data_IF_325692525010
#
_entry.id   IF_325692525010
#
_cell.length_a   1.000
_cell.length_b   1.000
_cell.length_c   1.000
_cell.angle_alpha   90.00
_cell.angle_beta   90.00
_cell.angle_gamma   90.00
#
_symmetry.space_group_name_H-M   'P 1'
#
loop_
_entity.id
_entity.type
_entity.pdbx_description
1 polymer ?
#
# COMPACT_ATOMS: atom_id res chain seq x y z
N UNK A 1 -26.67 52.03 8.78
CA UNK A 1 -26.53 51.14 8.72
C UNK A 1 -25.33 49.90 8.77
N UNK A 2 -25.09 50.28 7.63
CA UNK A 2 -23.02 49.47 7.40
C UNK A 2 -22.63 49.43 8.38
N UNK A 3 -22.16 50.05 9.79
CA UNK A 3 -21.27 49.96 10.80
C UNK A 3 -22.06 49.12 11.59
N UNK A 4 -23.81 48.63 12.10
CA UNK A 4 -24.16 47.52 12.41
C UNK A 4 -24.03 46.49 11.86
N UNK A 5 -24.14 46.16 10.77
CA UNK A 5 -24.16 45.40 9.95
C UNK A 5 -22.70 44.50 10.35
N UNK A 6 -21.41 45.05 10.30
CA UNK A 6 -20.38 44.84 10.32
C UNK A 6 -19.93 44.18 11.32
N UNK A 7 -20.40 44.65 12.53
CA UNK A 7 -20.12 44.22 14.09
C UNK A 7 -20.59 42.87 14.60
N UNK A 8 -22.09 43.16 13.86
CA UNK A 8 -23.39 41.76 13.85
C UNK A 8 -22.41 40.26 13.17
N UNK A 9 -21.80 40.74 12.15
CA UNK A 9 -20.70 39.77 11.33
C UNK A 9 -19.69 39.49 11.93
N UNK A 10 -18.87 39.95 12.43
CA UNK A 10 -17.91 40.10 13.20
C UNK A 10 -18.18 38.74 14.67
N UNK A 11 -19.47 39.22 14.99
CA UNK A 11 -19.98 38.35 16.59
C UNK A 11 -20.17 36.91 15.98
N UNK A 12 -20.99 37.03 14.43
CA UNK A 12 -21.15 35.88 14.35
C UNK A 12 -20.00 34.97 13.99
N UNK A 13 -18.99 35.37 13.44
CA UNK A 13 -17.49 34.88 13.16
C UNK A 13 -17.08 34.41 14.58
N UNK A 14 -16.98 35.30 15.38
CA UNK A 14 -16.31 35.04 16.72
C UNK A 14 -16.86 34.23 17.30
N UNK A 15 -18.00 33.76 17.23
CA UNK A 15 -19.24 32.46 17.94
C UNK A 15 -18.84 31.45 16.86
N UNK A 16 -18.86 31.39 15.73
CA UNK A 16 -18.68 30.38 14.76
C UNK A 16 -16.89 29.62 15.56
N UNK A 17 -15.99 30.38 15.22
CA UNK A 17 -14.51 30.34 15.31
C UNK A 17 -14.50 29.39 16.96
N UNK A 18 -15.35 29.85 17.97
CA UNK A 18 -15.36 29.28 19.50
C UNK A 18 -15.96 27.87 18.82
N UNK A 19 -16.66 28.07 18.19
CA UNK A 19 -17.55 26.60 18.38
C UNK A 19 -16.56 25.68 17.64
N UNK A 20 -15.96 26.08 16.31
CA UNK A 20 -14.73 24.72 15.71
C UNK A 20 -13.56 24.58 16.79
N UNK A 21 -13.15 25.68 17.19
CA UNK A 21 -12.45 25.17 17.94
C UNK A 21 -12.65 24.49 19.18
N UNK A 22 -13.83 24.27 19.92
CA UNK A 22 -14.19 23.50 20.66
C UNK A 22 -14.45 21.51 20.22
N UNK A 23 -15.25 21.78 18.73
CA UNK A 23 -15.36 20.51 17.81
C UNK A 23 -13.88 20.21 17.78
N UNK A 24 -12.94 20.85 17.03
CA UNK A 24 -11.10 20.71 16.30
C UNK A 24 -10.83 19.99 18.13
N UNK A 25 -10.95 20.78 19.27
CA UNK A 25 -10.43 20.01 20.28
C UNK A 25 -11.12 18.64 20.78
N UNK A 26 -12.48 18.82 20.73
CA UNK A 26 -13.05 17.49 20.71
C UNK A 26 -12.49 16.38 20.23
N UNK A 27 -12.30 16.83 18.75
CA UNK A 27 -11.79 15.61 17.38
C UNK A 27 -10.50 15.56 17.70
N UNK A 28 -9.72 16.05 18.26
CA UNK A 28 -7.92 15.86 19.32
C UNK A 28 -7.79 15.12 20.21
N UNK A 29 -9.04 14.92 20.88
CA UNK A 29 -9.19 13.95 21.99
C UNK A 29 -9.77 13.03 21.37
N UNK A 30 -10.72 12.45 20.71
CA UNK A 30 -10.93 11.92 20.02
C UNK A 30 -10.34 10.97 19.39
N UNK A 31 -9.07 12.16 18.74
CA UNK A 31 -8.26 11.01 17.97
C UNK A 31 -7.08 10.47 18.60
N UNK A 32 -6.53 11.04 19.55
CA UNK A 32 -5.85 10.46 20.46
C UNK A 32 -6.09 9.57 21.64
N UNK A 33 -7.55 9.58 21.90
CA UNK A 33 -7.50 8.63 22.88
C UNK A 33 -8.20 7.11 22.21
N UNK A 34 -8.05 7.24 20.54
CA UNK A 34 -8.32 6.29 19.85
C UNK A 34 -6.99 5.75 19.42
N UNK A 35 -6.16 6.41 19.09
CA UNK A 35 -4.87 6.08 19.43
C UNK A 35 -4.07 5.38 20.08
N UNK A 36 -4.09 5.86 21.74
CA UNK A 36 -4.27 5.04 23.13
C UNK A 36 -5.00 3.73 22.85
N UNK A 37 -6.09 3.96 23.24
CA UNK A 37 -6.89 2.69 22.74
C UNK A 37 -6.47 1.43 21.59
N UNK A 38 -5.79 1.70 21.03
CA UNK A 38 -5.62 1.19 19.64
C UNK A 38 -4.10 0.60 19.25
N UNK A 39 -3.14 1.07 20.43
CA UNK A 39 -1.58 1.04 20.59
C UNK A 39 -1.46 -0.72 19.57
N UNK A 40 -0.55 -0.49 18.59
CA UNK A 40 -0.48 -2.27 18.35
C UNK A 40 -1.83 -2.62 17.26
N UNK A 41 -2.25 -1.97 16.83
CA UNK A 41 -3.37 -2.33 15.77
C UNK A 41 -3.58 -1.59 14.52
N UNK A 42 -2.17 -0.29 15.04
CA UNK A 42 -2.57 0.91 14.13
C UNK A 42 -2.43 0.94 12.74
N UNK A 43 -2.54 1.26 11.22
CA UNK A 43 -1.99 0.96 10.25
C UNK A 43 -0.46 1.29 9.42
N UNK A 44 0.15 2.56 10.07
CA UNK A 44 1.48 2.73 10.40
C UNK A 44 2.39 1.31 10.74
N UNK A 45 2.34 0.17 11.46
CA UNK A 45 2.76 -0.63 11.77
C UNK A 45 2.10 -1.67 11.04
N UNK A 46 0.95 -1.50 10.30
CA UNK A 46 0.18 -2.50 9.31
C UNK A 46 0.70 -3.71 8.30
N UNK A 47 1.68 -3.14 7.62
CA UNK A 47 2.60 -3.25 7.04
C UNK A 47 3.33 -4.88 7.25
N UNK A 48 3.93 -4.52 8.82
CA UNK A 48 4.12 -5.89 9.60
C UNK A 48 3.26 -6.94 10.08
N UNK A 49 2.03 -6.31 9.95
CA UNK A 49 1.15 -7.53 10.22
C UNK A 49 0.52 -8.52 9.86
N UNK A 50 0.55 -8.37 8.44
CA UNK A 50 0.38 -9.44 7.14
C UNK A 50 1.83 -10.18 6.98
N UNK A 51 2.67 -9.60 7.37
CA UNK A 51 3.97 -10.53 7.31
C UNK A 51 4.35 -11.46 8.52
N UNK A 52 3.50 -10.45 9.74
CA UNK A 52 3.91 -11.53 11.03
C UNK A 52 3.40 -12.73 11.01
N UNK A 53 1.98 -12.17 10.23
CA UNK A 53 1.12 -13.35 10.16
C UNK A 53 1.60 -14.64 9.55
N UNK A 54 1.59 -14.40 8.25
CA UNK A 54 2.57 -15.44 7.08
C UNK A 54 3.73 -15.75 7.79
N UNK A 55 4.72 -15.39 8.43
CA UNK A 55 5.44 -16.02 9.25
C UNK A 55 5.03 -16.69 10.33
N UNK A 56 3.93 -16.97 11.65
CA UNK A 56 3.77 -16.92 12.02
C UNK A 56 2.73 -18.79 11.44
N UNK A 57 2.32 -18.44 9.87
CA UNK A 57 1.73 -19.57 9.34
C UNK A 57 2.59 -20.12 8.82
N UNK A 58 4.02 -19.69 8.81
CA UNK A 58 5.25 -20.43 8.07
C UNK A 58 5.63 -21.54 9.25
N UNK A 59 5.74 -21.06 10.06
CA UNK A 59 6.62 -21.82 11.67
C UNK A 59 5.48 -22.29 12.02
N UNK A 60 4.24 -22.61 11.59
CA UNK A 60 3.16 -23.24 12.14
C UNK A 60 3.17 -24.88 11.40
N UNK A 61 3.55 -24.57 10.12
CA UNK A 61 3.67 -25.72 8.94
C UNK A 61 4.66 -26.10 9.56
N UNK A 62 6.32 -25.83 9.75
CA UNK A 62 7.22 -26.34 9.71
C UNK A 62 7.07 -26.97 10.97
N UNK A 63 6.70 -26.48 11.91
CA UNK A 63 6.52 -27.39 13.20
C UNK A 63 5.60 -28.30 12.73
N UNK A 64 4.28 -28.42 12.73
CA UNK A 64 3.49 -29.33 11.84
C UNK A 64 3.94 -30.51 11.15
N UNK A 65 4.86 -30.18 10.11
CA UNK A 65 5.67 -31.12 9.56
C UNK A 65 7.24 -31.85 10.13
N UNK A 66 7.51 -31.05 11.16
CA UNK A 66 8.58 -31.51 11.89
C UNK A 66 8.16 -32.67 13.11
N UNK A 67 6.92 -32.56 13.25
CA UNK A 67 5.69 -33.22 14.39
C UNK A 67 5.65 -34.41 13.90
N UNK A 68 5.03 -34.80 12.45
CA UNK A 68 4.62 -35.58 11.34
C UNK A 68 5.98 -36.27 11.74
N UNK A 69 7.00 -36.02 11.00
CA UNK A 69 8.15 -37.11 10.55
C UNK A 69 8.49 -37.32 12.05
N UNK A 70 8.33 -36.87 13.19
CA UNK A 70 9.29 -37.47 15.01
C UNK A 70 7.90 -38.53 15.07
N UNK A 71 6.71 -38.07 14.76
CA UNK A 71 5.54 -39.12 14.93
C UNK A 71 6.06 -40.90 14.05
N UNK A 72 6.30 -40.59 12.63
CA UNK A 72 6.36 -41.20 11.70
C UNK A 72 7.70 -41.79 12.49
N UNK A 73 9.21 -41.30 12.96
CA UNK A 73 10.10 -41.92 13.27
C UNK A 73 9.48 -42.56 14.34
N UNK A 74 9.14 -42.42 15.34
CA UNK A 74 8.32 -43.33 16.75
C UNK A 74 7.79 -44.47 16.14
N UNK A 75 6.75 -44.41 15.11
CA UNK A 75 5.76 -45.15 14.78
C UNK A 75 6.64 -46.29 14.39
N UNK A 76 7.79 -45.73 13.66
CA UNK A 76 9.20 -46.94 13.08
C UNK A 76 9.82 -47.59 14.22
N UNK A 77 10.40 -46.63 15.13
CA UNK A 77 10.66 -47.99 16.41
C UNK A 77 10.18 -48.34 16.73
N UNK A 78 8.97 -47.87 17.20
CA UNK A 78 7.64 -48.94 17.70
C UNK A 78 7.46 -50.14 17.17
N UNK A 79 7.27 -49.99 15.70
CA UNK A 79 7.21 -51.62 14.70
C UNK A 79 8.83 -51.92 14.80
N UNK A 80 9.89 -51.33 14.88
CA UNK A 80 11.09 -52.48 15.24
C UNK A 80 11.33 -53.21 16.01
N UNK A 81 10.76 -52.33 17.59
CA UNK A 81 10.77 -53.18 18.49
C UNK A 81 9.56 -54.45 18.65
N UNK A 82 8.49 -54.13 18.08
CA UNK A 82 7.35 -54.98 17.97
C UNK A 82 7.11 -56.12 16.75
N UNK A 83 8.40 -55.72 15.99
CA UNK A 83 8.38 -56.83 14.79
C UNK A 83 9.46 -57.60 15.11
N UNK A 84 10.56 -57.09 15.74
CA UNK A 84 11.41 -58.46 16.05
C UNK A 84 10.75 -58.82 17.22
N UNK A 85 9.69 -60.27 17.40
CA UNK A 85 9.64 -61.10 18.13
C UNK A 85 10.88 -61.69 17.98
N UNK A 86 11.63 -61.99 19.06
CA UNK A 86 12.74 -62.76 19.35
C UNK A 86 12.60 -64.02 18.63
N UNK A 87 13.15 -64.10 17.19
CA UNK A 87 13.28 -65.47 16.79
C UNK A 87 14.55 -65.50 17.57
N UNK A 88 13.99 -66.77 18.56
CA UNK A 88 14.99 -67.31 18.82
C UNK A 88 15.56 -68.66 17.72
N UNK A 89 16.75 -68.41 16.76
CA UNK A 89 17.61 -68.86 16.09
C UNK A 89 17.32 -70.36 16.12
N UNK A 90 16.97 -71.08 14.91
CA UNK A 90 16.97 -72.66 14.88
C UNK A 90 18.36 -72.88 13.87
N UNK A 91 19.21 -73.30 14.75
CA UNK A 91 20.33 -73.76 13.98
C UNK A 91 21.42 -73.39 14.54
N UNK A 92 23.03 -74.93 13.99
CA UNK A 92 22.81 -76.70 14.68
C UNK A 92 23.28 -77.12 15.85
N UNK A 93 22.80 -78.14 16.19
CA UNK A 93 22.95 -79.00 17.64
C UNK A 93 24.96 -79.29 17.27
N UNK A 94 25.53 -79.22 17.93
CA UNK A 94 26.02 -80.21 19.38
C UNK A 94 25.91 -80.05 19.98
N UNK A 95 25.48 -80.54 21.31
CA UNK A 95 25.16 -81.85 21.49
C UNK A 95 24.58 -82.19 22.76
N UNK A 96 23.64 -83.21 22.73
CA UNK A 96 23.08 -84.23 23.62
C UNK A 96 22.53 -83.39 25.18
N UNK A 97 21.48 -83.77 25.23
CA UNK A 97 20.16 -83.65 26.55
C UNK A 97 21.32 -83.85 27.51
N UNK A 98 21.26 -83.35 29.02
CA UNK A 98 21.22 -83.43 30.49
C UNK A 98 19.65 -83.47 31.20
N UNK A 99 19.33 -84.25 32.15
CA UNK A 99 17.88 -83.82 32.57
C UNK A 99 17.95 -82.66 33.87
N UNK A 100 17.03 -82.26 33.54
CA UNK A 100 16.60 -80.86 34.68
C UNK A 100 17.48 -80.87 35.50
N UNK A 101 18.36 -79.71 35.58
CA UNK A 101 18.74 -79.23 37.14
C UNK A 101 18.19 -77.93 37.32
N UNK A 102 18.55 -77.70 38.76
CA UNK A 102 17.28 -76.80 39.31
C UNK A 102 18.02 -75.05 38.47
N UNK A 103 16.53 -74.82 38.37
CA UNK A 103 16.70 -73.20 38.19
C UNK A 103 17.57 -72.69 38.48
N UNK A 104 18.42 -72.16 37.40
CA UNK A 104 19.62 -71.35 37.31
C UNK A 104 19.55 -69.89 37.93
N UNK A 105 20.24 -69.98 39.25
CA UNK A 105 19.60 -68.30 39.82
C UNK A 105 19.96 -66.94 38.95
N UNK A 106 19.07 -66.29 38.78
CA UNK A 106 18.98 -65.57 38.06
C UNK A 106 20.35 -64.19 38.15
N UNK A 107 21.11 -63.72 36.63
CA UNK A 107 22.37 -62.96 37.17
C UNK A 107 21.94 -61.40 37.65
N UNK A 108 22.30 -61.55 38.62
CA UNK A 108 22.09 -59.65 39.03
C UNK A 108 23.78 -58.69 38.69
N UNK A 109 23.00 -57.60 38.88
CA UNK A 109 23.84 -56.76 38.76
C UNK A 109 25.40 -56.93 39.84
N UNK A 110 24.63 -57.44 40.91
CA UNK A 110 25.35 -57.11 42.26
C UNK A 110 26.66 -58.74 42.26
N UNK A 111 26.34 -59.31 41.26
CA UNK A 111 26.86 -60.72 41.31
C UNK A 111 28.24 -59.74 40.24
N UNK A 112 28.26 -59.71 39.22
CA UNK A 112 29.53 -58.59 38.75
C UNK A 112 30.37 -57.85 39.18
N UNK A 113 29.71 -57.01 40.08
CA UNK A 113 30.32 -56.47 41.59
C UNK A 113 31.19 -57.51 42.44
N UNK A 114 30.62 -58.22 42.73
CA UNK A 114 31.48 -59.58 43.44
C UNK A 114 32.54 -59.85 42.78
N UNK A 115 32.41 -60.25 41.68
CA UNK A 115 33.28 -61.01 40.71
C UNK A 115 34.48 -59.95 40.26
N UNK A 116 34.57 -58.81 40.38
CA UNK A 116 35.31 -58.01 40.55
C UNK A 116 36.20 -57.91 41.67
N UNK A 117 35.10 -57.84 42.94
CA UNK A 117 35.62 -57.23 44.31
C UNK A 117 36.68 -58.68 44.48
N UNK A 118 36.34 -60.28 43.78
CA UNK A 118 37.08 -61.55 43.93
C UNK A 118 37.93 -61.24 43.08
N UNK A 119 38.17 -60.52 42.39
CA UNK A 119 39.46 -60.56 41.57
C UNK A 119 40.61 -60.07 42.09
N UNK A 120 40.01 -58.41 42.35
CA UNK A 120 40.92 -57.34 43.23
C UNK A 120 41.64 -58.43 44.88
N UNK A 121 40.75 -59.28 45.63
CA UNK A 121 41.08 -59.70 46.73
C UNK A 121 41.96 -60.54 45.72
N UNK A 122 41.83 -61.44 44.78
CA UNK A 122 43.06 -62.40 45.06
C UNK A 122 44.33 -61.73 44.24
N UNK A 123 44.44 -60.43 43.50
CA UNK A 123 45.19 -60.07 43.29
C UNK A 123 46.32 -59.49 44.56
N UNK A 124 45.76 -59.01 45.39
CA UNK A 124 45.88 -58.08 46.80
C UNK A 124 46.49 -59.27 47.72
N UNK A 125 45.76 -60.89 47.29
CA UNK A 125 46.51 -61.92 48.41
C UNK A 125 47.72 -62.64 47.31
N UNK A 126 47.88 -62.16 46.26
CA UNK A 126 49.31 -62.34 45.55
C UNK A 126 50.80 -61.56 45.81
N UNK A 127 50.22 -60.44 46.65
CA UNK A 127 50.86 -59.41 46.89
C UNK A 127 50.89 -59.51 48.70
N UNK A 128 50.20 -59.59 49.15
CA UNK A 128 50.11 -59.57 50.46
C UNK A 128 49.43 -60.94 51.39
N UNK A 129 49.74 -60.89 52.98
CA UNK A 129 49.21 -62.00 53.32
C UNK A 129 48.11 -61.72 53.83
N UNK A 130 46.99 -62.63 54.07
CA UNK A 130 45.68 -62.34 54.70
C UNK A 130 45.49 -61.87 56.37
N UNK A 131 46.98 -61.51 56.97
CA UNK A 131 46.81 -60.61 57.77
C UNK A 131 46.75 -58.96 57.61
N UNK A 132 46.94 -58.68 56.28
CA UNK A 132 46.61 -57.38 56.22
C UNK A 132 45.17 -56.56 55.83
N UNK A 133 45.33 -55.35 56.61
CA UNK A 133 44.09 -54.55 56.83
C UNK A 133 43.28 -54.39 55.54
N UNK A 134 43.69 -54.36 54.76
CA UNK A 134 43.24 -54.05 53.10
C UNK A 134 42.79 -55.46 52.81
N UNK A 135 43.07 -56.45 52.79
CA UNK A 135 42.58 -57.44 53.12
C UNK A 135 41.22 -58.14 53.32
N UNK A 136 41.08 -57.63 55.12
CA UNK A 136 39.90 -57.96 55.72
C UNK A 136 39.13 -56.80 55.38
N UNK A 137 39.36 -55.80 55.35
CA UNK A 137 38.33 -54.99 54.61
C UNK A 137 37.29 -55.26 53.38
N UNK A 138 38.52 -55.90 52.42
CA UNK A 138 37.63 -56.35 51.06
C UNK A 138 36.60 -57.47 51.29
N UNK A 139 37.43 -58.37 51.97
CA UNK A 139 36.74 -59.65 52.51
C UNK A 139 35.42 -58.91 53.29
N UNK A 140 35.35 -58.57 53.98
CA UNK A 140 34.31 -58.29 54.64
C UNK A 140 33.07 -57.43 53.70
N UNK A 141 33.84 -56.66 52.84
CA UNK A 141 32.70 -55.64 51.84
C UNK A 141 32.42 -56.90 50.77
N UNK A 142 32.90 -57.71 50.50
CA UNK A 142 32.45 -58.83 49.73
C UNK A 142 31.34 -59.55 50.29
N UNK A 143 31.59 -59.82 51.73
CA UNK A 143 30.62 -60.70 52.20
C UNK A 143 29.20 -59.65 52.59
N UNK A 144 29.24 -58.49 52.85
CA UNK A 144 28.14 -57.56 53.07
C UNK A 144 27.22 -57.51 51.01
N UNK A 145 28.11 -57.28 50.53
CA UNK A 145 27.51 -57.56 48.94
C UNK A 145 26.73 -59.03 48.90
N UNK A 146 27.65 -59.88 49.52
CA UNK A 146 26.51 -61.77 49.20
C UNK A 146 25.68 -61.88 50.27
N UNK A 147 25.61 -61.04 51.10
CA UNK A 147 24.08 -60.94 52.21
C UNK A 147 23.31 -60.21 51.15
N UNK A 148 23.97 -59.33 50.56
CA UNK A 148 22.38 -58.20 49.83
C UNK A 148 22.00 -58.75 48.68
N UNK A 149 22.98 -59.99 48.04
CA UNK A 149 22.48 -60.45 47.05
C UNK A 149 21.79 -61.42 47.38
N UNK A 150 21.98 -62.44 48.69
CA UNK A 150 20.64 -63.13 48.71
C UNK A 150 19.34 -62.12 49.17
N UNK A 151 19.63 -61.55 50.15
CA UNK A 151 18.00 -60.54 50.63
C UNK A 151 17.57 -60.28 48.99
N UNK A 152 18.09 -59.58 47.83
CA UNK A 152 17.36 -59.21 46.46
C UNK A 152 16.94 -60.64 45.88
N UNK A 153 17.81 -61.59 45.93
CA UNK A 153 16.97 -62.88 45.26
C UNK A 153 15.88 -63.59 46.16
N UNK A 154 16.02 -63.35 47.59
CA UNK A 154 14.79 -63.81 47.95
C UNK A 154 13.52 -62.69 47.83
N UNK A 155 14.05 -61.41 47.69
CA UNK A 155 12.79 -60.74 47.26
C UNK A 155 12.70 -60.81 45.40
N UNK A 156 13.19 -60.67 44.85
CA UNK A 156 13.12 -61.69 43.47
C UNK A 156 12.13 -62.58 43.08
N UNK A 157 12.62 -63.99 43.92
CA UNK A 157 11.74 -64.94 44.41
C UNK A 157 10.20 -64.83 44.99
N UNK A 158 10.07 -63.80 46.17
CA UNK A 158 8.70 -63.57 46.66
C UNK A 158 7.65 -62.98 45.25
N UNK A 159 9.35 -62.05 44.51
CA UNK A 159 8.16 -61.40 43.81
C UNK A 159 7.88 -62.11 42.57
N UNK A 160 8.43 -62.97 41.95
CA UNK A 160 8.47 -64.08 40.98
C UNK A 160 7.21 -65.04 41.63
N UNK A 161 7.21 -65.39 42.72
CA UNK A 161 5.89 -66.20 43.17
C UNK A 161 4.59 -65.59 43.56
N UNK A 162 4.48 -63.80 43.57
CA UNK A 162 3.20 -63.07 43.47
C UNK A 162 2.86 -63.25 42.33
N UNK A 163 3.87 -62.66 41.16
CA UNK A 163 3.36 -62.88 40.02
C UNK A 163 2.58 -64.06 39.02
N UNK A 164 3.71 -65.79 39.49
CA UNK A 164 3.16 -66.30 39.45
C UNK A 164 2.15 -66.97 39.98
N UNK A 165 1.27 -66.53 41.17
CA UNK A 165 0.22 -66.81 41.77
C UNK A 165 -0.88 -65.87 41.20
N UNK A 166 -0.79 -64.39 40.12
CA UNK A 166 -1.73 -64.03 39.44
C UNK A 166 -1.82 -64.16 37.83
N UNK A 167 -0.97 -65.50 37.22
CA UNK A 167 -0.46 -65.97 36.38
C UNK A 167 -1.74 -67.16 36.19
N UNK A 168 -1.90 -67.78 37.55
CA UNK A 168 -3.07 -68.74 37.60
C UNK A 168 -4.65 -68.47 37.33
N UNK A 169 -4.21 -67.42 38.06
CA UNK A 169 -5.91 -66.88 37.49
C UNK A 169 -6.70 -66.64 36.32
N UNK A 170 -5.49 -66.45 35.57
CA UNK A 170 -6.26 -65.78 33.75
C UNK A 170 -5.60 -67.56 33.14
N UNK A 171 -6.64 -68.21 32.68
CA UNK A 171 -7.28 -69.04 31.45
C UNK A 171 -6.60 -68.98 30.45
N UNK A 172 -5.24 -68.31 30.35
CA UNK A 172 -4.68 -68.49 28.83
C UNK A 172 -2.56 -69.03 28.92
N UNK A 173 -3.31 -70.30 28.84
CA UNK A 173 -2.15 -70.89 28.91
C UNK A 173 -1.30 -70.44 27.22
N UNK A 174 -0.71 -69.52 27.05
CA UNK A 174 0.20 -69.30 26.19
C UNK A 174 1.52 -69.36 26.96
N UNK A 175 2.23 -69.84 26.20
CA UNK A 175 3.84 -70.07 26.60
C UNK A 175 4.34 -69.00 26.54
N UNK A 176 3.95 -67.82 27.44
CA UNK A 176 4.98 -66.59 27.42
C UNK A 176 6.00 -67.04 27.95
N UNK A 177 7.12 -66.87 26.95
CA UNK A 177 8.52 -67.02 27.37
C UNK A 177 8.63 -65.59 28.21
N UNK A 178 8.92 -65.73 29.71
CA UNK A 178 8.87 -64.82 30.83
C UNK A 178 9.91 -63.17 30.46
N UNK A 179 9.63 -62.10 30.97
CA UNK A 179 10.31 -61.07 30.80
C UNK A 179 11.84 -60.88 30.87
N UNK A 180 12.63 -61.75 31.41
CA UNK A 180 13.70 -61.68 31.92
C UNK A 180 14.47 -61.88 30.81
N UNK A 181 14.35 -62.86 29.65
CA UNK A 181 15.56 -63.04 28.84
C UNK A 181 15.21 -61.82 27.23
N UNK A 182 14.60 -60.60 27.62
CA UNK A 182 14.14 -59.93 26.35
C UNK A 182 14.64 -58.33 26.89
N UNK A 183 15.04 -58.24 28.40
CA UNK A 183 15.46 -57.37 28.70
C UNK A 183 17.65 -57.33 28.48
N UNK A 184 17.99 -58.76 28.64
CA UNK A 184 19.34 -59.30 28.03
C UNK A 184 19.85 -58.57 27.07
N UNK A 185 19.14 -58.19 25.93
CA UNK A 185 19.30 -57.64 24.34
C UNK A 185 20.21 -56.54 24.56
N UNK A 186 21.32 -56.19 24.09
CA UNK A 186 21.85 -54.67 24.16
C UNK A 186 21.62 -53.59 23.11
N UNK A 187 20.86 -54.57 22.12
CA UNK A 187 20.24 -53.71 21.13
C UNK A 187 18.73 -53.31 21.34
N UNK A 188 17.90 -54.24 22.16
CA UNK A 188 16.89 -54.35 22.64
C UNK A 188 16.92 -52.81 23.65
N UNK A 189 17.39 -52.67 24.07
CA UNK A 189 17.80 -51.78 24.97
C UNK A 189 18.24 -50.23 24.54
N UNK A 190 19.06 -50.50 23.48
CA UNK A 190 19.16 -48.81 22.84
C UNK A 190 17.97 -48.43 22.01
N UNK A 191 17.17 -49.69 21.48
CA UNK A 191 15.70 -49.15 20.50
C UNK A 191 14.92 -48.63 21.95
N UNK A 192 14.67 -49.35 22.76
CA UNK A 192 14.17 -48.49 24.12
C UNK A 192 14.38 -47.30 24.11
N UNK A 193 15.61 -46.56 24.28
CA UNK A 193 16.31 -45.50 24.81
C UNK A 193 15.88 -44.62 23.47
N UNK A 194 16.24 -45.56 22.45
CA UNK A 194 16.10 -44.22 21.35
C UNK A 194 14.37 -43.46 21.09
N UNK A 195 13.64 -44.86 21.04
CA UNK A 195 11.91 -44.67 21.55
C UNK A 195 11.71 -43.45 22.68
N UNK A 196 12.43 -43.58 23.51
CA UNK A 196 11.96 -42.57 24.61
C UNK A 196 12.48 -41.32 24.58
N UNK A 197 13.96 -41.02 23.89
CA UNK A 197 14.20 -39.93 23.44
C UNK A 197 13.35 -39.28 22.30
N UNK A 198 12.91 -40.32 21.52
CA UNK A 198 11.99 -39.64 20.55
C UNK A 198 10.42 -39.59 21.05
N UNK A 199 9.89 -39.93 21.81
CA UNK A 199 8.57 -39.54 22.71
C UNK A 199 8.36 -38.13 23.13
N UNK A 200 10.24 -38.04 23.89
CA UNK A 200 10.54 -36.97 24.31
C UNK A 200 10.44 -35.69 23.18
N UNK A 201 10.75 -36.01 22.08
CA UNK A 201 11.09 -35.29 20.76
C UNK A 201 9.68 -34.95 20.51
N UNK A 202 8.45 -35.65 20.40
CA UNK A 202 7.07 -35.32 20.02
C UNK A 202 6.46 -34.56 20.87
N UNK A 203 6.92 -35.09 22.14
CA UNK A 203 5.99 -34.35 23.84
C UNK A 203 6.16 -32.84 23.82
N UNK A 204 7.61 -32.92 23.14
CA UNK A 204 8.19 -31.20 22.94
C UNK A 204 7.50 -30.16 21.29
N UNK A 205 7.44 -31.33 20.41
CA UNK A 205 7.08 -30.29 19.39
C UNK A 205 5.24 -30.25 19.88
N UNK A 206 4.78 -31.19 20.14
CA UNK A 206 3.67 -30.79 20.26
C UNK A 206 3.03 -29.54 21.28
N UNK A 207 4.16 -29.36 22.42
CA UNK A 207 3.80 -28.00 23.36
C UNK A 207 4.01 -27.36 22.13
N UNK A 208 5.30 -26.80 21.25
CA UNK A 208 5.83 -25.84 20.23
C UNK A 208 4.66 -25.55 19.37
N UNK A 209 3.73 -26.78 19.10
CA UNK A 209 2.46 -26.59 18.00
C UNK A 209 1.32 -25.71 18.51
N UNK A 210 1.15 -26.06 20.08
CA UNK A 210 0.07 -25.27 20.75
C UNK A 210 0.32 -24.33 20.73
N UNK A 211 1.42 -23.51 20.99
CA UNK A 211 1.54 -22.20 21.55
C UNK A 211 1.58 -21.32 20.14
N UNK A 212 2.39 -22.14 18.84
CA UNK A 212 2.46 -21.59 17.35
C UNK A 212 0.73 -21.36 17.02
N UNK A 213 0.05 -22.50 17.21
CA UNK A 213 -1.26 -22.35 16.91
C UNK A 213 -1.83 -21.06 17.94
N UNK A 214 -1.83 -21.08 18.79
CA UNK A 214 -2.36 -19.85 19.79
C UNK A 214 -1.84 -18.56 19.05
N UNK A 215 -0.49 -18.83 19.15
CA UNK A 215 0.09 -16.93 18.16
C UNK A 215 -0.58 -17.04 16.94
N UNK A 216 -0.83 -17.75 16.16
CA UNK A 216 -1.43 -17.56 14.79
C UNK A 216 -2.97 -17.50 14.89
N UNK A 217 -3.86 -17.83 15.60
CA UNK A 217 -5.23 -17.85 16.03
C UNK A 217 -4.71 -16.02 16.57
N UNK A 218 -4.14 -15.57 17.86
CA UNK A 218 -3.84 -14.49 18.24
C UNK A 218 -4.24 -13.64 17.15
N UNK A 219 -3.15 -13.57 15.95
CA UNK A 219 -2.69 -12.67 14.85
C UNK A 219 -3.92 -12.71 13.95
N UNK A 220 -4.74 -14.07 13.36
CA UNK A 220 -5.87 -14.10 12.86
C UNK A 220 -6.91 -13.45 13.28
N UNK A 221 -7.52 -13.57 14.63
CA UNK A 221 -8.63 -12.76 14.77
C UNK A 221 -7.92 -10.82 14.83
N UNK A 222 -7.04 -10.33 15.16
CA UNK A 222 -6.46 -8.65 14.84
C UNK A 222 -6.46 -9.02 13.71
N UNK A 223 -6.63 -9.82 12.41
CA UNK A 223 -6.50 -9.30 11.08
C UNK A 223 -8.00 -8.68 10.91
N UNK A 224 -8.95 -9.67 11.30
CA UNK A 224 -9.98 -8.97 11.17
C UNK A 224 -11.03 -7.88 11.69
N UNK A 225 -9.50 -7.75 12.85
CA UNK A 225 -10.52 -6.29 13.31
C UNK A 225 -9.65 -4.65 12.93
N UNK A 226 -8.17 -4.97 12.13
CA UNK A 226 -7.33 -3.81 11.73
C UNK A 226 -8.16 -3.01 10.75
N UNK A 227 -9.16 -3.83 9.71
CA UNK A 227 -9.26 -2.80 8.43
C UNK A 227 -10.65 -1.96 9.74
N UNK A 228 -11.06 -2.49 10.47
CA UNK A 228 -12.40 -1.88 11.48
C UNK A 228 -11.79 -0.44 11.65
N UNK A 229 -10.47 -1.23 12.68
CA UNK A 229 -9.57 0.02 13.27
C UNK A 229 -9.11 1.47 12.10
N UNK A 230 -8.64 0.94 11.57
CA UNK A 230 -7.95 1.40 9.85
C UNK A 230 -9.22 2.72 9.39
N UNK A 231 -10.44 1.87 9.27
CA UNK A 231 -11.99 2.72 8.78
C UNK A 231 -11.96 3.46 10.01
N UNK A 232 -12.26 3.32 10.87
CA UNK A 232 -12.31 4.38 11.87
C UNK A 232 -11.42 5.29 12.41
N UNK A 233 -10.29 5.18 12.38
CA UNK A 233 -9.31 6.28 12.10
C UNK A 233 -8.98 6.89 11.24
N UNK A 234 -9.41 6.80 9.93
CA UNK A 234 -9.46 7.59 8.49
C UNK A 234 -10.81 8.52 9.00
N UNK A 235 -12.09 7.55 9.26
CA UNK A 235 -13.29 8.75 9.59
C UNK A 235 -12.94 10.00 10.81
N UNK A 236 -11.86 9.27 12.18
CA UNK A 236 -11.59 10.18 13.06
C UNK A 236 -10.59 11.61 12.10
N UNK A 237 -9.79 10.86 11.16
CA UNK A 237 -9.04 12.09 10.68
C UNK A 237 -9.83 13.12 9.91
N UNK A 238 -10.28 12.14 9.02
CA UNK A 238 -11.30 13.25 8.05
C UNK A 238 -12.14 14.14 8.57
N UNK A 239 -12.81 13.72 9.82
CA UNK A 239 -13.52 14.70 11.01
C UNK A 239 -12.35 15.98 11.47
N UNK A 240 -11.50 15.24 11.94
CA UNK A 240 -10.73 16.97 12.65
C UNK A 240 -9.93 17.20 11.26
N UNK A 241 -9.51 16.95 10.03
CA UNK A 241 -9.64 17.95 8.99
C UNK A 241 -10.34 18.75 8.57
N UNK A 242 -11.73 18.36 8.70
CA UNK A 242 -12.60 19.36 8.08
C UNK A 242 -12.99 20.38 9.06
N UNK A 243 -12.99 20.13 10.25
CA UNK A 243 -12.87 21.08 11.76
C UNK A 243 -12.06 21.75 11.66
N UNK A 244 -10.63 21.37 11.43
CA UNK A 244 -8.93 22.04 10.96
C UNK A 244 -9.42 23.15 10.20
N UNK A 245 -9.56 22.86 8.91
CA UNK A 245 -9.84 23.92 7.54
C UNK A 245 -10.73 24.65 7.87
N UNK A 246 -11.82 24.17 8.54
CA UNK A 246 -13.22 25.27 8.69
C UNK A 246 -12.52 26.01 9.76
N UNK A 247 -12.01 25.88 10.77
CA UNK A 247 -11.47 26.84 11.58
C UNK A 247 -9.99 27.66 11.20
N UNK A 248 -9.42 27.00 10.85
CA UNK A 248 -8.65 28.29 9.66
C UNK A 248 -9.31 28.82 8.73
N UNK A 249 -10.04 28.88 7.85
CA UNK A 249 -10.89 29.25 7.13
C UNK A 249 -11.51 30.34 7.41
N UNK A 250 -11.89 30.11 8.82
CA UNK A 250 -13.33 31.19 9.85
C UNK A 250 -11.96 32.22 10.43
N UNK A 251 -10.97 31.79 10.79
CA UNK A 251 -9.96 32.90 11.58
C UNK A 251 -9.22 34.02 10.43
N UNK A 252 -8.51 33.47 9.20
CA UNK A 252 -8.68 33.88 7.79
C UNK A 252 -9.56 34.88 7.64
N UNK A 253 -10.82 34.48 7.69
CA UNK A 253 -11.45 36.03 7.59
C UNK A 253 -12.28 36.74 8.11
N UNK A 254 -11.69 36.65 9.63
CA UNK A 254 -12.21 37.37 10.73
C UNK A 254 -10.79 38.33 10.36
N UNK A 255 -9.24 37.82 10.41
CA UNK A 255 -8.35 38.59 10.07
C UNK A 255 -8.56 39.33 8.88
N UNK A 256 -8.89 39.20 7.49
CA UNK A 256 -9.15 39.66 6.64
C UNK A 256 -10.33 40.84 7.18
N UNK A 257 -11.50 41.30 7.54
CA UNK A 257 -12.32 41.37 7.85
C UNK A 257 -11.78 42.83 8.27
N UNK A 258 -10.94 42.30 9.98
CA UNK A 258 -10.61 43.25 10.77
C UNK A 258 -9.62 44.19 9.77
N UNK A 259 -8.57 43.66 9.03
CA UNK A 259 -7.97 44.51 8.48
C UNK A 259 -8.50 45.15 7.08
N UNK A 260 -10.26 45.05 6.55
CA UNK A 260 -10.37 45.91 6.27
C UNK A 260 -11.13 47.22 6.45
N UNK A 261 -11.61 46.49 8.11
CA UNK A 261 -12.47 47.54 8.79
C UNK A 261 -10.83 48.42 9.15
N UNK A 262 -9.82 48.83 9.58
CA UNK A 262 -8.61 48.96 10.03
C UNK A 262 -8.43 50.22 8.47
N UNK A 263 -8.22 49.45 7.36
CA UNK A 263 -8.41 50.18 6.46
C UNK A 263 -9.19 51.48 6.13
N UNK A 264 -10.73 50.95 6.23
CA UNK A 264 -11.55 52.22 5.91
C UNK A 264 -11.77 52.98 6.78
N UNK A 265 -10.86 52.36 8.58
CA UNK A 265 -10.94 53.98 9.59
C UNK A 265 -9.65 54.95 9.05
N UNK A 266 -8.99 54.42 8.97
CA UNK A 266 -7.22 54.92 8.00
C UNK A 266 -8.21 55.66 6.82
N UNK A 267 -9.12 55.42 5.98
CA UNK A 267 -9.23 55.92 4.81
C UNK A 267 -10.75 57.23 5.19
N UNK A 268 -11.15 57.24 6.35
CA UNK A 268 -11.73 58.07 6.90
C UNK A 268 -11.39 59.52 6.88
N UNK A 269 -10.58 59.94 7.02
CA UNK A 269 -9.94 61.58 6.73
C UNK A 269 -9.90 62.16 5.68
N UNK A 270 -10.58 61.22 4.30
CA UNK A 270 -11.21 61.98 2.82
C UNK A 270 -12.45 61.72 2.64
N UNK A 271 -13.11 62.51 3.61
CA UNK A 271 -14.84 62.87 2.87
C UNK A 271 -14.69 63.21 1.70
N UNK A 272 -14.93 62.71 0.47
CA UNK A 272 -15.75 63.24 -0.84
C UNK A 272 -16.40 63.87 -0.99
N UNK A 273 -16.63 65.38 -0.80
CA UNK A 273 -18.24 65.81 -0.98
C UNK A 273 -18.07 66.08 -2.12
N UNK A 274 -18.96 65.56 -3.14
CA UNK A 274 -19.36 66.20 -4.07
C UNK A 274 -20.04 67.08 -4.63
N UNK A 275 -18.74 67.93 -5.33
CA UNK A 275 -18.97 69.27 -5.81
C UNK A 275 -20.13 69.20 -6.81
N UNK A 276 -19.64 69.11 -7.75
CA UNK A 276 -20.19 68.58 -9.15
C UNK A 276 -20.27 67.04 -9.63
N UNK A 277 -22.34 66.56 -9.95
CA UNK A 277 -22.26 65.81 -10.23
C UNK A 277 -21.53 65.24 -11.82
N UNK A 278 -21.76 64.18 -11.97
CA UNK A 278 -20.75 63.83 -13.82
C UNK A 278 -22.47 64.43 -14.58
N UNK A 279 -22.13 65.07 -15.64
CA UNK A 279 -22.75 65.40 -16.68
C UNK A 279 -22.63 64.45 -18.40
N UNK A 280 -23.27 64.64 -18.99
CA UNK A 280 -23.50 63.90 -19.80
C UNK A 280 -23.31 65.06 -20.85
N UNK A 281 -21.98 64.24 -22.31
CA UNK A 281 -20.98 65.45 -22.95
C UNK A 281 -22.31 66.16 -24.07
N UNK A 282 -22.32 67.25 -24.26
CA UNK A 282 -23.17 67.97 -25.25
C UNK A 282 -22.98 67.55 -26.11
N UNK A 283 -21.47 67.63 -26.71
CA UNK A 283 -20.91 67.38 -27.45
C UNK A 283 -20.22 66.10 -28.43
N UNK A 284 -20.39 64.88 -28.97
CA UNK A 284 -20.14 63.63 -29.51
C UNK A 284 -18.48 63.41 -29.24
N UNK A 285 -17.74 62.91 -28.22
CA UNK A 285 -16.00 62.28 -28.62
C UNK A 285 -16.11 61.72 -29.52
N UNK A 286 -16.84 61.47 -30.28
CA UNK A 286 -16.52 60.47 -31.72
C UNK A 286 -14.97 61.59 -32.63
N UNK A 287 -14.16 60.80 -33.47
CA UNK A 287 -13.73 61.77 -34.33
C UNK A 287 -14.68 62.73 -35.36
N UNK A 288 -14.21 63.36 -35.79
CA UNK A 288 -14.62 64.55 -36.78
C UNK A 288 -15.43 63.93 -37.74
N UNK A 289 -16.33 63.50 -38.08
CA UNK A 289 -17.51 62.82 -38.95
C UNK A 289 -17.41 63.68 -40.18
N UNK A 290 -17.27 65.10 -40.03
CA UNK A 290 -17.27 65.46 -41.55
C UNK A 290 -15.56 65.50 -42.24
N UNK A 291 -14.74 65.79 -41.62
CA UNK A 291 -13.63 65.06 -41.77
C UNK A 291 -13.38 64.30 -42.33
N UNK A 292 -14.49 62.76 -42.10
CA UNK A 292 -13.59 61.16 -42.10
C UNK A 292 -15.02 61.32 -43.59
N UNK A 293 -16.00 61.73 -43.84
CA UNK A 293 -16.78 61.72 -45.37
C UNK A 293 -16.04 62.77 -46.41
N UNK A 294 -15.46 63.44 -46.20
CA UNK A 294 -14.30 64.01 -47.61
C UNK A 294 -12.91 63.54 -47.29
N UNK A 295 -13.02 62.85 -47.04
CA UNK A 295 -11.52 61.64 -46.45
C UNK A 295 -11.88 60.57 -47.26
N UNK A 296 -13.04 60.16 -47.68
CA UNK A 296 -13.58 58.91 -47.90
C UNK A 296 -14.03 59.18 -49.50
N UNK A 297 -14.60 60.55 -49.74
CA UNK A 297 -14.82 60.70 -50.91
C UNK A 297 -13.46 61.10 -51.73
N UNK A 298 -12.44 61.88 -51.32
CA UNK A 298 -11.60 61.90 -52.44
C UNK A 298 -10.63 60.61 -51.87
N UNK A 299 -10.41 59.87 -50.81
CA UNK A 299 -9.71 58.51 -51.15
C UNK A 299 -10.30 57.39 -52.35
N UNK A 300 -12.02 57.60 -52.28
CA UNK A 300 -12.31 56.86 -53.51
C UNK A 300 -12.33 57.50 -54.77
N UNK A 301 -12.50 58.68 -54.72
CA UNK A 301 -11.80 59.18 -56.25
C UNK A 301 -10.48 58.72 -56.70
N UNK A 302 -9.50 58.91 -55.85
CA UNK A 302 -7.76 58.99 -55.97
C UNK A 302 -7.85 57.10 -56.22
N UNK A 303 -8.66 56.43 -55.39
CA UNK A 303 -8.27 55.19 -55.59
C UNK A 303 -9.20 54.97 -57.17
N UNK A 304 -10.45 55.49 -57.56
CA UNK A 304 -10.66 55.02 -59.13
C UNK A 304 -9.50 55.60 -59.86
N UNK A 305 -9.19 56.76 -59.75
CA UNK A 305 -8.26 57.33 -60.66
C UNK A 305 -7.27 56.52 -60.88
N UNK A 306 -6.33 56.06 -59.84
CA UNK A 306 -5.05 54.88 -59.78
C UNK A 306 -5.21 53.61 -60.29
N UNK A 307 -6.81 53.59 -59.96
CA UNK A 307 -7.22 52.18 -60.71
C UNK A 307 -7.32 52.31 -62.06
N UNK A 308 -8.09 53.39 -62.63
CA UNK A 308 -7.72 53.77 -64.12
C UNK A 308 -6.48 53.89 -64.83
N UNK A 309 -5.76 54.93 -64.15
CA UNK A 309 -4.75 54.95 -64.31
C UNK A 309 -3.91 53.42 -64.79
N UNK A 310 -3.77 52.62 -64.18
CA UNK A 310 -3.17 50.75 -64.10
C UNK A 310 -3.62 50.19 -64.92
N UNK A 311 -4.86 50.22 -65.05
CA UNK A 311 -5.50 49.46 -66.20
C UNK A 311 -4.92 50.15 -67.55
N UNK A 312 -5.12 51.61 -67.83
CA UNK A 312 -4.31 52.37 -68.83
C UNK A 312 -2.96 51.91 -69.13
N UNK A 313 -1.97 51.61 -68.17
CA UNK A 313 -0.95 51.06 -68.03
C UNK A 313 -0.97 49.51 -68.64
N UNK A 314 -1.80 49.09 -68.25
CA UNK A 314 -1.69 47.61 -68.52
C UNK A 314 -2.18 47.60 -70.02
N UNK A 315 -2.99 48.05 -70.06
CA UNK A 315 -3.42 47.85 -72.08
C UNK A 315 -3.14 49.47 -72.50
N UNK A 316 -2.21 49.84 -73.26
CA UNK A 316 -1.69 50.61 -73.48
C UNK A 316 -2.85 50.96 -75.47
N UNK A 317 -3.36 52.41 -75.09
CA UNK A 317 -4.07 52.38 -76.34
C UNK A 317 -3.44 53.46 -77.13
N UNK A 318 -2.87 53.13 -78.82
CA UNK A 318 -1.57 54.33 -79.24
C UNK A 318 -3.33 55.27 -79.65
N UNK A 319 -3.52 56.73 -79.25
CA UNK A 319 -4.82 57.65 -79.78
C UNK A 319 -3.75 58.55 -80.93
N UNK A 320 -2.36 58.14 -80.81
CA UNK A 320 -1.85 59.44 -81.59
C UNK A 320 -0.48 58.41 -83.06
N UNK A 321 -0.83 58.68 -84.19
CA UNK A 321 -0.10 58.31 -85.12
C UNK A 321 1.35 58.38 -84.49
N UNK A 322 1.94 59.37 -84.01
CA UNK A 322 3.20 59.66 -83.67
C UNK A 322 4.06 58.57 -82.79
N UNK A 323 2.85 58.25 -81.36
CA UNK A 323 2.89 57.47 -80.30
C UNK A 323 3.11 56.50 -81.03
N UNK A 324 2.17 55.51 -82.04
CA UNK A 324 2.56 54.13 -82.44
C UNK A 324 4.10 54.56 -83.14
N UNK A 325 4.34 55.37 -84.29
CA UNK A 325 5.55 55.03 -84.75
C UNK A 325 6.59 54.92 -83.83
N UNK A 326 6.91 55.62 -82.66
CA UNK A 326 7.93 55.76 -81.74
C UNK A 326 8.10 54.28 -81.12
N UNK A 327 6.88 53.51 -80.70
CA UNK A 327 6.63 52.07 -79.85
C UNK A 327 6.91 51.18 -80.82
N UNK A 328 6.50 50.94 -82.20
CA UNK A 328 7.04 49.67 -83.19
C UNK A 328 8.06 50.32 -84.33
N UNK A 329 8.06 51.54 -84.14
CA UNK A 329 9.76 51.78 -85.17
C UNK A 329 9.37 51.56 -86.75
N UNK A 330 7.75 51.21 -86.87
CA UNK A 330 7.26 51.45 -88.49
C UNK A 330 6.94 52.31 -88.84
N UNK A 331 7.19 52.83 -90.44
CA UNK A 331 6.49 53.93 -90.76
C UNK A 331 5.01 53.88 -90.90
N UNK A 332 3.99 54.18 -90.46
CA UNK A 332 2.73 54.32 -91.09
C UNK A 332 2.42 55.66 -91.67
N UNK A 333 1.85 54.60 -92.94
CA UNK A 333 2.04 55.88 -94.37
C UNK A 333 0.88 56.73 -94.26
N UNK A 334 -0.65 56.01 -93.65
CA UNK A 334 -1.63 57.29 -93.61
C UNK A 334 -2.66 56.82 -92.25
N UNK A 335 -3.18 57.37 -91.95
CA UNK A 335 -4.84 57.13 -90.92
C UNK A 335 -5.85 57.74 -91.46
N UNK A 336 -7.08 56.86 -91.31
CA UNK A 336 -8.50 57.01 -91.35
C UNK A 336 -9.16 57.11 -90.53
N UNK A 337 -9.33 58.32 -90.52
CA UNK A 337 -10.45 59.03 -89.28
C UNK A 337 -11.03 58.33 -89.09
N UNK A 338 -11.89 57.84 -88.29
CA UNK A 338 -13.20 56.92 -87.74
C UNK A 338 -14.40 57.67 -88.03
N UNK A 339 -14.94 57.40 -89.38
CA UNK A 339 -16.41 58.08 -89.35
C UNK A 339 -17.79 57.12 -88.71
N UNK A 340 -17.98 57.91 -87.05
CA UNK A 340 -19.17 57.31 -86.46
C UNK A 340 -20.33 57.20 -87.13
N UNK A 341 -20.86 55.79 -87.16
CA UNK A 341 -22.51 55.83 -87.35
C UNK A 341 -23.40 56.74 -86.45
N UNK A 342 -24.05 57.75 -87.22
CA UNK A 342 -25.08 58.44 -86.02
C UNK A 342 -25.30 57.64 -84.73
N UNK A 343 -25.69 56.25 -84.86
CA UNK A 343 -25.99 55.55 -84.07
C UNK A 343 -24.85 55.02 -82.96
N UNK A 344 -23.48 55.41 -83.03
CA UNK A 344 -22.41 55.07 -82.32
C UNK A 344 -22.47 56.56 -81.81
N UNK A 345 -22.66 58.06 -82.62
CA UNK A 345 -22.03 59.05 -81.67
C UNK A 345 -23.65 58.96 -80.77
N UNK A 346 -24.79 58.86 -81.03
CA UNK A 346 -25.95 59.06 -80.12
C UNK A 346 -25.22 58.36 -78.56
N UNK A 347 -24.59 56.62 -78.65
CA UNK A 347 -24.45 55.74 -77.69
C UNK A 347 -23.61 56.62 -76.77
N UNK A 348 -22.79 57.37 -77.38
CA UNK A 348 -21.41 58.14 -76.65
C UNK A 348 -21.69 58.72 -76.18
N UNK A 349 -22.46 59.40 -76.65
CA UNK A 349 -23.15 61.04 -75.83
C UNK A 349 -24.26 60.20 -74.74
N UNK A 350 -24.79 59.34 -74.86
CA UNK A 350 -25.94 58.84 -73.70
C UNK A 350 -24.36 58.18 -72.66
N UNK A 351 -23.45 57.74 -72.87
CA UNK A 351 -22.54 57.29 -72.06
C UNK A 351 -22.11 58.58 -71.60
N UNK A 352 -21.46 59.61 -72.31
CA UNK A 352 -20.80 60.48 -71.32
C UNK A 352 -21.83 61.31 -70.28
N UNK A 353 -23.63 61.62 -71.05
CA UNK A 353 -24.34 62.19 -70.37
C UNK A 353 -24.52 61.15 -68.57
N UNK A 354 -24.93 59.67 -69.00
CA UNK A 354 -24.76 58.92 -67.63
C UNK A 354 -23.05 59.31 -67.02
N UNK A 355 -22.29 59.15 -67.39
CA UNK A 355 -20.74 59.55 -66.73
C UNK A 355 -20.84 60.78 -65.86
N UNK A 356 -21.43 61.77 -66.43
CA UNK A 356 -21.63 63.09 -66.08
C UNK A 356 -23.17 63.27 -64.60
N UNK A 357 -24.01 62.49 -64.98
CA UNK A 357 -24.96 61.93 -64.43
C UNK A 357 -24.77 61.97 -62.94
N UNK A 358 -23.92 60.05 -63.28
CA UNK A 358 -22.98 59.43 -62.28
C UNK A 358 -22.00 60.74 -61.10
N UNK A 359 -21.66 61.33 -62.18
CA UNK A 359 -20.41 62.42 -61.26
C UNK A 359 -21.40 63.12 -59.97
N UNK A 360 -22.74 64.15 -60.65
CA UNK A 360 -23.06 65.10 -60.04
C UNK A 360 -23.94 64.07 -59.12
N UNK A 361 -23.94 63.25 -59.45
CA UNK A 361 -24.95 61.90 -58.31
C UNK A 361 -24.20 61.90 -57.18
N UNK A 362 -22.75 61.81 -57.22
CA UNK A 362 -22.03 61.23 -56.16
C UNK A 362 -21.71 62.73 -55.18
N UNK A 363 -21.89 63.68 -56.12
CA UNK A 363 -21.85 65.48 -55.32
C UNK A 363 -23.18 65.68 -54.51
N UNK A 364 -24.58 65.01 -54.75
CA UNK A 364 -25.46 65.56 -54.63
C UNK A 364 -25.40 64.52 -53.33
N UNK A 365 -24.86 63.45 -53.07
CA UNK A 365 -24.98 62.08 -52.03
C UNK A 365 -23.87 62.75 -50.73
N UNK A 366 -23.03 62.99 -51.46
CA UNK A 366 -22.15 63.55 -50.60
C UNK A 366 -22.29 64.76 -49.74
N UNK A 367 -23.04 65.93 -50.66
CA UNK A 367 -24.08 66.96 -49.98
C UNK A 367 -24.90 66.94 -48.94
N UNK A 368 -25.89 65.86 -49.57
CA UNK A 368 -27.08 65.03 -48.54
C UNK A 368 -26.43 65.05 -47.16
N UNK A 369 -25.04 63.79 -47.59
CA UNK A 369 -24.45 63.05 -45.88
C UNK A 369 -23.97 64.35 -45.09
N UNK A 370 -23.44 65.29 -45.74
CA UNK A 370 -23.02 66.43 -44.87
C UNK A 370 -23.71 67.53 -44.32
N UNK A 371 -25.47 67.38 -44.81
CA UNK A 371 -26.58 68.19 -44.36
C UNK A 371 -27.20 67.60 -43.43
N UNK A 372 -27.52 65.54 -43.87
CA UNK A 372 -27.81 65.24 -42.53
C UNK A 372 -26.98 65.29 -41.00
N UNK A 373 -25.76 65.42 -41.11
CA UNK A 373 -24.62 65.42 -39.93
C UNK A 373 -24.89 66.86 -39.37
N UNK A 374 -24.76 67.89 -40.08
CA UNK A 374 -24.63 68.99 -39.83
C UNK A 374 -26.34 69.64 -39.04
N UNK A 375 -27.66 69.14 -39.40
CA UNK A 375 -28.85 69.07 -38.96
C UNK A 375 -29.26 68.16 -37.63
N UNK A 376 -28.29 67.33 -37.69
CA UNK A 376 -27.89 66.84 -36.29
C UNK A 376 -29.46 65.27 -36.20
N UNK A 377 -29.51 65.19 -37.84
CA UNK A 377 -31.13 64.31 -37.52
C UNK A 377 -30.97 62.92 -37.47
N UNK A 378 -31.22 62.81 -35.88
CA UNK A 378 -31.27 61.42 -35.34
C UNK A 378 -32.45 60.64 -36.25
N UNK A 379 -31.95 59.63 -36.24
CA UNK A 379 -32.17 58.27 -37.46
C UNK A 379 -32.92 57.74 -35.88
N UNK A 380 -33.92 57.40 -36.02
CA UNK A 380 -34.63 56.15 -34.98
C UNK A 380 -34.36 55.09 -35.48
N UNK A 381 -33.57 54.66 -34.68
CA UNK A 381 -32.94 52.99 -35.19
C UNK A 381 -33.08 51.99 -33.74
#
# INVERSE_FOLDING_TARGET
>A
ETRQDTDTAQRFLEKQITEYESRLTEAENRLKDFRIKNVGLMPSEGQSYYARLQTASADLETVKLELNQAESRRNSLLQQIGGEEPTFGIGPQPGIAGPAGPAGDPSLPIDARIQSLEQKLDELLLKYTERHPDVGILKQTIDDLRKQREEELAQYRASMAANAAVSAASNNASLGFGPAGVDANPVYQQLKVALAQEEANVASLQARLTEYEKRYKELQDQVNTIPQVEAALTALNRDYDINRKKYDELVARRESARLSQQAEQTNQDIRFRIIDPPRVPLEPSGPNRPLLISGVLLGGLGAGGALAFLLAQIWPTFDSRRSLLHATQIPVFGSVSAVLSPAAARRQRWMLLSYLALGCGLLVFYGGLLVVETIGFKLPL
#
